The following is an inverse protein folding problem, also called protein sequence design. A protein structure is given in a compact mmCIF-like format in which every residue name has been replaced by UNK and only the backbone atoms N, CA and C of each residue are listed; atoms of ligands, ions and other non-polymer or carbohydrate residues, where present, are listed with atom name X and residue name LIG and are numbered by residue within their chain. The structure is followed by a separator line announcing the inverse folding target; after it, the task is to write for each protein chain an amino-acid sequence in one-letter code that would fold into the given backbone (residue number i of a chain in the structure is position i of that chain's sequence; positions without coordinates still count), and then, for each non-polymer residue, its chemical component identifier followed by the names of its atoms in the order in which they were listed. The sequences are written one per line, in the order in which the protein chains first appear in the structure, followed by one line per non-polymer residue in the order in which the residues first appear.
data_IF_611113285630
#
_entry.id   IF_611113285630
#
_cell.length_a   1.000
_cell.length_b   1.000
_cell.length_c   1.000
_cell.angle_alpha   90.00
_cell.angle_beta   90.00
_cell.angle_gamma   90.00
#
_symmetry.space_group_name_H-M   'P 1'
#
loop_
_entity.id
_entity.type
_entity.pdbx_description
1 polymer ?
#
# COMPACT_ATOMS: atom_id res chain seq x y z
N UNK A 1 19.64 -35.33 -28.13
CA UNK A 1 21.02 -36.57 -27.26
C UNK A 1 22.20 -35.93 -26.76
N UNK A 2 22.85 -35.28 -27.43
CA UNK A 2 24.34 -34.67 -26.59
C UNK A 2 24.24 -33.97 -25.74
N UNK A 3 23.29 -32.34 -25.35
CA UNK A 3 23.20 -31.94 -24.32
C UNK A 3 22.62 -32.51 -22.97
N UNK A 4 21.74 -33.37 -23.11
CA UNK A 4 21.38 -34.35 -22.10
C UNK A 4 22.28 -35.34 -21.31
N UNK A 5 23.66 -35.67 -22.07
CA UNK A 5 24.42 -36.27 -21.40
C UNK A 5 25.02 -35.17 -21.05
N UNK A 6 25.15 -34.18 -21.49
CA UNK A 6 26.19 -33.19 -20.78
C UNK A 6 25.58 -32.47 -19.85
N UNK A 7 24.44 -32.17 -19.55
CA UNK A 7 23.85 -31.81 -18.31
C UNK A 7 23.86 -33.41 -17.43
N UNK A 8 23.96 -34.39 -17.97
CA UNK A 8 24.16 -35.35 -16.96
C UNK A 8 25.34 -35.72 -15.92
N UNK A 9 26.23 -35.29 -17.33
CA UNK A 9 27.84 -35.75 -16.70
C UNK A 9 28.10 -34.48 -15.39
N UNK A 10 27.88 -33.23 -16.20
CA UNK A 10 27.71 -31.87 -15.01
C UNK A 10 26.80 -32.56 -13.65
N UNK A 11 25.95 -32.53 -13.76
CA UNK A 11 25.31 -32.96 -12.61
C UNK A 11 25.73 -34.13 -11.51
N UNK A 12 26.26 -35.02 -12.10
CA UNK A 12 27.24 -36.18 -11.49
C UNK A 12 28.33 -35.93 -10.69
N UNK A 13 29.01 -34.73 -11.50
CA UNK A 13 30.52 -34.29 -11.09
C UNK A 13 30.63 -33.30 -10.21
N UNK A 14 29.66 -32.03 -10.35
CA UNK A 14 29.48 -31.02 -9.93
C UNK A 14 28.47 -30.60 -8.94
N UNK A 15 27.44 -31.74 -8.81
CA UNK A 15 27.12 -31.46 -7.08
C UNK A 15 27.28 -31.67 -6.28
N UNK A 16 26.94 -30.73 -5.37
CA UNK A 16 27.51 -30.80 -4.00
C UNK A 16 26.29 -32.56 -3.07
N UNK A 17 26.65 -32.74 -2.04
CA UNK A 17 26.06 -33.40 -1.32
C UNK A 17 24.56 -32.98 -0.76
N UNK A 18 23.37 -34.07 -1.51
CA UNK A 18 21.86 -33.66 -1.02
C UNK A 18 21.64 -32.59 -0.02
N UNK A 19 22.64 -33.38 1.12
CA UNK A 19 22.35 -32.27 2.46
C UNK A 19 23.19 -30.84 1.82
N UNK A 20 23.59 -30.45 0.87
CA UNK A 20 23.92 -29.24 0.91
C UNK A 20 23.47 -29.01 -0.76
N UNK A 21 22.51 -28.93 -0.88
CA UNK A 21 21.42 -28.55 -1.99
C UNK A 21 20.93 -27.06 -1.14
N UNK A 22 21.18 -25.99 -1.24
CA UNK A 22 20.03 -24.89 -1.00
C UNK A 22 19.74 -24.53 -2.44
N UNK A 23 18.72 -24.90 -2.59
CA UNK A 23 17.72 -24.22 -3.76
C UNK A 23 16.84 -23.38 -3.35
N UNK A 24 16.27 -23.49 -2.46
CA UNK A 24 14.73 -22.66 -2.11
C UNK A 24 14.87 -21.87 -1.80
N UNK A 25 16.34 -21.22 -0.93
CA UNK A 25 16.88 -20.31 -0.11
C UNK A 25 16.82 -18.69 -1.57
N UNK A 26 16.76 -18.99 -2.64
CA UNK A 26 16.70 -18.09 -3.68
C UNK A 26 15.34 -16.57 -3.55
N UNK A 27 15.75 -16.43 -2.70
CA UNK A 27 14.67 -14.76 -2.60
C UNK A 27 13.36 -15.05 -2.71
N UNK A 28 12.76 -15.69 -1.07
CA UNK A 28 11.85 -15.20 -0.63
C UNK A 28 11.52 -13.50 -0.39
N UNK A 29 10.70 -13.30 -1.25
CA UNK A 29 9.89 -11.64 -1.15
C UNK A 29 9.42 -11.58 -0.04
N UNK A 30 9.56 -10.66 1.24
CA UNK A 30 8.94 -10.75 2.30
C UNK A 30 7.39 -10.75 2.09
N UNK A 31 6.82 -11.44 2.08
CA UNK A 31 5.25 -11.50 1.49
C UNK A 31 4.80 -10.61 3.22
N UNK A 32 5.10 -9.12 2.80
CA UNK A 32 4.32 -8.25 3.47
C UNK A 32 2.79 -9.11 3.20
N UNK A 33 2.59 -9.94 4.45
CA UNK A 33 1.35 -10.17 4.71
C UNK A 33 0.43 -8.73 4.81
N UNK A 34 0.45 -8.47 3.62
CA UNK A 34 -1.58 -7.16 3.43
C UNK A 34 -2.42 -7.54 3.49
N UNK A 35 -2.83 -7.53 5.01
CA UNK A 35 -4.15 -7.52 5.38
C UNK A 35 -5.48 -7.47 3.85
N UNK A 36 -6.17 -9.00 3.76
CA UNK A 36 -6.76 -8.72 2.66
C UNK A 36 -8.55 -8.28 2.96
N UNK A 37 -9.01 -7.80 2.53
CA UNK A 37 -10.28 -7.95 2.73
C UNK A 37 -11.26 -9.11 3.67
N UNK A 38 -10.94 -10.37 2.94
CA UNK A 38 -11.00 -11.43 3.85
C UNK A 38 -10.84 -11.39 4.52
N UNK A 39 -9.87 -11.07 5.27
CA UNK A 39 -9.27 -11.62 6.76
C UNK A 39 -10.25 -10.68 7.87
N UNK A 40 -10.72 -9.44 7.67
CA UNK A 40 -11.38 -8.37 8.05
C UNK A 40 -12.61 -8.60 8.52
N UNK A 41 -13.07 -7.88 9.71
CA UNK A 41 -14.33 -7.62 10.23
C UNK A 41 -15.06 -6.65 8.99
N UNK A 42 -15.99 -6.94 9.27
CA UNK A 42 -17.15 -5.62 8.25
C UNK A 42 -17.04 -4.35 8.59
N UNK A 43 -16.84 -3.43 10.08
CA UNK A 43 -16.33 -2.26 10.11
C UNK A 43 -14.96 -1.93 9.89
N UNK A 44 -13.89 -2.96 10.25
CA UNK A 44 -12.17 -2.58 9.44
C UNK A 44 -12.17 -2.81 8.26
N UNK A 45 -13.37 -3.52 7.11
CA UNK A 45 -13.54 -3.48 5.65
C UNK A 45 -13.86 -1.49 5.31
N UNK A 46 -14.93 -1.52 5.86
CA UNK A 46 -15.18 0.58 5.66
C UNK A 46 -14.20 0.87 5.88
N UNK A 47 -13.59 1.22 7.04
CA UNK A 47 -12.16 2.12 7.22
C UNK A 47 -10.88 1.62 6.44
N UNK A 48 -10.85 0.47 5.78
CA UNK A 48 -9.89 0.16 4.41
C UNK A 48 -9.82 0.62 3.58
N UNK A 49 -11.19 0.24 3.18
CA UNK A 49 -12.12 0.81 1.63
C UNK A 49 -11.90 2.57 1.75
N UNK A 50 -12.22 3.19 2.62
CA UNK A 50 -12.29 4.57 2.21
C UNK A 50 -10.40 5.26 2.50
N UNK A 51 -10.01 4.64 3.41
CA UNK A 51 -8.21 4.57 3.58
C UNK A 51 -7.61 4.01 1.91
N UNK A 52 -7.88 3.48 1.28
CA UNK A 52 -7.60 2.89 0.06
C UNK A 52 -8.12 4.14 -0.65
N UNK A 53 -9.04 4.47 -0.99
CA UNK A 53 -9.45 5.21 -1.77
C UNK A 53 -8.58 6.82 -1.34
N UNK A 54 -8.63 7.24 -0.28
CA UNK A 54 -7.94 7.81 0.01
C UNK A 54 -5.98 8.08 -0.66
N UNK A 55 -5.63 6.84 -0.26
CA UNK A 55 -3.95 6.65 -1.02
C UNK A 55 -4.29 7.21 -2.66
N UNK A 56 -5.14 6.15 -2.58
CA UNK A 56 -5.58 6.70 -4.21
C UNK A 56 -5.26 8.27 -4.95
N UNK A 57 -6.67 8.44 -4.24
CA UNK A 57 -6.79 10.08 -4.49
C UNK A 57 -4.76 10.82 -4.43
N UNK A 58 -4.44 10.50 -3.16
CA UNK A 58 -3.37 11.02 -3.20
C UNK A 58 -2.19 10.85 -3.96
N UNK A 59 -2.27 9.97 -4.58
CA UNK A 59 -1.54 9.42 -6.00
C UNK A 59 -2.05 10.04 -7.31
N UNK A 60 -2.97 10.07 -7.44
CA UNK A 60 -3.80 11.09 -8.46
C UNK A 60 -3.21 12.37 -8.39
N UNK A 61 -3.69 12.92 -7.18
CA UNK A 61 -3.53 14.46 -7.18
C UNK A 61 -2.54 14.99 -6.58
N UNK A 62 -1.27 14.30 -6.49
CA UNK A 62 -0.04 14.29 -5.67
C UNK A 62 -0.03 14.97 -4.32
N UNK A 63 -1.17 14.19 -3.34
CA UNK A 63 -1.32 15.19 -2.08
C UNK A 63 -0.46 14.63 -0.97
N UNK A 64 0.47 14.10 -1.18
CA UNK A 64 1.80 13.44 -0.22
C UNK A 64 0.93 12.76 1.07
N UNK A 65 -0.18 12.18 0.92
CA UNK A 65 -1.22 11.75 1.86
C UNK A 65 -0.59 10.31 1.90
N UNK A 66 0.34 9.86 2.87
CA UNK A 66 0.63 8.58 3.03
C UNK A 66 -0.47 7.09 3.75
N UNK A 67 -0.11 6.03 4.14
CA UNK A 67 -1.37 5.34 5.09
C UNK A 67 -1.32 6.12 6.51
N UNK A 68 -0.36 6.45 7.39
CA UNK A 68 -0.83 7.07 8.32
C UNK A 68 -2.27 8.37 8.38
N UNK A 69 -1.77 9.28 7.26
CA UNK A 69 -2.54 10.04 7.23
C UNK A 69 -3.98 10.05 6.83
N UNK A 70 -3.96 8.93 5.81
CA UNK A 70 -5.01 8.77 5.13
C UNK A 70 -5.92 8.07 6.09
N UNK A 71 -5.52 6.96 7.09
CA UNK A 71 -6.02 6.72 8.70
C UNK A 71 -6.73 7.63 9.34
N UNK A 72 -5.47 8.65 9.93
CA UNK A 72 -6.30 9.47 11.01
C UNK A 72 -7.42 10.66 9.84
N UNK A 73 -7.50 10.87 8.11
CA UNK A 73 -8.66 11.36 7.95
C UNK A 73 -9.67 10.55 7.94
N UNK A 74 -9.55 8.82 8.05
CA UNK A 74 -10.43 8.15 8.04
C UNK A 74 -11.43 8.48 9.16
N UNK A 75 -10.63 8.24 10.55
CA UNK A 75 -11.67 8.11 11.69
C UNK A 75 -12.10 9.57 11.50
N UNK A 76 -11.36 10.27 11.14
CA UNK A 76 -12.34 11.98 11.42
C UNK A 76 -13.22 11.97 10.47
N UNK A 77 -13.41 11.92 9.38
CA UNK A 77 -14.38 11.85 8.22
C UNK A 77 -14.87 10.64 7.56
N UNK A 78 -16.43 10.76 7.38
CA UNK A 78 -17.19 9.40 7.02
C UNK A 78 -16.62 8.93 5.71
N UNK A 79 -16.64 10.01 4.66
CA UNK A 79 -16.70 9.81 3.29
C UNK A 79 -15.82 10.99 2.28
N UNK A 80 -15.53 10.48 1.37
CA UNK A 80 -14.61 11.34 0.61
C UNK A 80 -15.16 13.20 0.33
N UNK A 81 -17.20 13.15 0.35
CA UNK A 81 -17.82 14.25 0.31
C UNK A 81 -17.79 14.93 1.54
N UNK A 82 -17.35 14.18 2.62
CA UNK A 82 -17.15 15.11 3.80
C UNK A 82 -15.92 15.88 3.93
N UNK A 83 -15.38 15.07 3.10
CA UNK A 83 -13.90 15.70 3.22
C UNK A 83 -13.88 17.12 2.05
N UNK A 84 -14.53 16.64 0.98
CA UNK A 84 -14.82 18.45 0.09
C UNK A 84 -15.80 19.27 0.87
N UNK A 85 -16.74 19.04 1.66
CA UNK A 85 -17.09 20.08 2.28
C UNK A 85 -16.99 20.59 3.21
N UNK A 86 -15.59 20.28 4.10
CA UNK A 86 -14.82 20.64 5.22
C UNK A 86 -14.06 21.50 4.71
N UNK A 87 -14.42 22.56 6.07
CA UNK A 87 -13.58 23.87 6.31
C UNK A 87 -11.79 23.40 6.13
N UNK A 88 -11.24 24.31 5.84
CA UNK A 88 -9.57 24.35 6.27
C UNK A 88 -9.01 24.01 7.42
N UNK A 89 -9.62 24.58 8.71
CA UNK A 89 -9.45 24.94 10.06
C UNK A 89 -9.53 23.13 10.03
N UNK A 90 -10.60 22.49 9.94
CA UNK A 90 -11.16 21.45 10.38
C UNK A 90 -10.25 20.33 9.79
N UNK A 91 -9.43 20.13 8.59
CA UNK A 91 -8.58 19.53 7.98
C UNK A 91 -7.20 19.62 8.44
N UNK A 92 -6.90 20.82 8.88
CA UNK A 92 -5.47 20.96 9.92
C UNK A 92 -5.17 20.54 10.93
N UNK A 93 -6.70 20.32 11.89
CA UNK A 93 -7.03 19.80 13.04
C UNK A 93 -6.35 18.44 13.27
N UNK A 94 -6.18 17.47 11.67
CA UNK A 94 -5.90 15.96 11.44
C UNK A 94 -4.86 15.87 11.40
N UNK A 95 -4.14 15.41 12.25
CA UNK A 95 -2.36 14.61 12.46
C UNK A 95 -2.18 14.51 11.05
N UNK A 96 -1.06 15.43 11.02
CA UNK A 96 0.13 15.49 9.72
C UNK A 96 -0.21 16.65 8.50
N UNK A 97 -0.87 16.89 8.18
CA UNK A 97 -2.27 17.53 7.76
C UNK A 97 -1.84 19.19 8.02
N UNK A 98 -1.22 20.17 7.20
CA UNK A 98 -0.81 21.65 7.05
C UNK A 98 -1.95 22.16 6.46
N UNK A 99 -1.78 23.79 6.64
CA UNK A 99 -2.68 24.35 5.65
C UNK A 99 -2.06 24.54 4.35
N UNK A 100 -1.42 24.41 3.75
CA UNK A 100 -1.03 24.53 2.27
C UNK A 100 -1.38 22.62 1.91
N UNK A 101 -1.90 21.78 2.33
CA UNK A 101 -1.66 20.54 1.76
C UNK A 101 -3.81 20.79 1.99
N UNK A 102 -4.13 21.03 3.21
CA UNK A 102 -5.49 21.37 3.14
C UNK A 102 -6.28 21.79 2.17
N UNK A 103 -5.75 23.14 1.42
CA UNK A 103 -5.75 24.19 0.75
C UNK A 103 -5.90 22.82 -0.46
N UNK A 104 -4.42 22.36 -0.79
CA UNK A 104 -4.35 21.46 -2.47
C UNK A 104 -5.49 20.23 -2.76
N UNK A 105 -5.53 19.78 -0.78
CA UNK A 105 -6.68 18.65 -1.24
C UNK A 105 -8.47 19.43 -1.67
N UNK A 106 -8.55 20.63 -1.19
CA UNK A 106 -9.97 21.43 -0.77
C UNK A 106 -10.16 22.16 -2.56
N UNK A 107 -9.31 22.05 -3.06
CA UNK A 107 -8.95 22.74 -4.11
C UNK A 107 -8.79 21.37 -5.63
N UNK A 108 -8.17 20.36 -5.22
CA UNK A 108 -8.11 19.07 -5.90
C UNK A 108 -9.49 18.88 -6.15
N UNK A 109 -10.59 19.07 -5.14
CA UNK A 109 -12.17 18.51 -5.50
C UNK A 109 -12.47 19.22 -5.53
N UNK A 110 -12.45 20.35 -6.69
CA UNK A 110 -13.00 21.10 -7.25
C UNK A 110 -13.57 22.82 -5.90
N UNK A 111 -12.97 23.02 -4.88
CA UNK A 111 -13.60 23.81 -4.15
C UNK A 111 -12.53 25.08 -4.46
N UNK A 112 -13.46 26.22 -4.18
CA UNK A 112 -12.52 27.42 -4.79
C UNK A 112 -12.37 27.81 -2.95
N UNK A 113 -10.75 27.79 -2.34
CA UNK A 113 -10.55 27.82 -0.80
C UNK A 113 -9.44 29.10 -1.47
#
# INVERSE_FOLDING_TARGET
VHTARLLSAIYKNEQKPPEEHSTLQRVIKPQIHIRTEKDMTEAEKQEHRLTKSLMFLSNVYQWGVGEKKARSMAKRFCNILDIATTTVTDLTATEGIGTKMAERILSSLGREV
#
